data_IF_698674920429
#
_entry.id   IF_698674920429
#
_cell.length_a   1.000
_cell.length_b   1.000
_cell.length_c   1.000
_cell.angle_alpha   90.00
_cell.angle_beta   90.00
_cell.angle_gamma   90.00
#
_symmetry.space_group_name_H-M   'P 1'
#
loop_
_entity.id
_entity.type
_entity.pdbx_description
1 polymer ?
#
# COMPACT_ATOMS: atom_id res chain seq x y z
N UNK A 1 -4.34 -13.37 20.18
CA UNK A 1 -4.35 -12.59 19.11
C UNK A 1 -5.48 -12.71 18.89
N UNK A 2 -5.89 -11.68 18.43
CA UNK A 2 -7.56 -11.91 17.64
C UNK A 2 -7.49 -12.25 16.46
N UNK A 3 -8.15 -13.37 15.44
CA UNK A 3 -8.04 -13.82 14.58
C UNK A 3 -8.33 -12.96 13.14
N UNK A 4 -8.17 -11.57 12.71
CA UNK A 4 -8.83 -10.76 12.23
C UNK A 4 -8.68 -11.21 10.36
N UNK A 5 -7.67 -11.82 10.40
CA UNK A 5 -7.94 -12.66 9.29
C UNK A 5 -8.36 -13.66 8.96
N UNK A 6 -9.57 -14.08 9.79
CA UNK A 6 -9.72 -15.28 9.67
C UNK A 6 -11.44 -15.01 10.03
N UNK A 7 -11.31 -14.01 10.05
CA UNK A 7 -12.87 -13.60 10.20
C UNK A 7 -13.49 -14.22 8.96
N UNK A 8 -15.01 -14.68 9.39
CA UNK A 8 -15.80 -15.44 7.68
C UNK A 8 -16.48 -14.11 6.77
N UNK A 9 -15.97 -12.49 7.42
CA UNK A 9 -16.42 -11.65 6.38
C UNK A 9 -16.02 -11.56 5.41
N UNK A 10 -14.38 -11.65 5.20
CA UNK A 10 -13.73 -11.75 4.54
C UNK A 10 -13.71 -12.71 3.38
N UNK A 11 -14.22 -14.19 3.54
CA UNK A 11 -14.51 -15.07 2.70
C UNK A 11 -15.73 -14.99 2.18
N UNK A 12 -17.00 -14.32 3.19
CA UNK A 12 -18.30 -13.83 2.24
C UNK A 12 -17.82 -12.69 1.11
N UNK A 13 -16.62 -11.79 1.37
CA UNK A 13 -16.83 -10.64 0.39
C UNK A 13 -16.35 -11.53 -1.16
N UNK A 14 -14.96 -12.07 -0.61
CA UNK A 14 -14.29 -12.65 -2.00
C UNK A 14 -15.37 -13.80 -2.70
N UNK A 15 -16.52 -14.61 -1.71
CA UNK A 15 -17.47 -15.41 -2.48
C UNK A 15 -18.38 -14.23 -3.33
N UNK A 16 -18.76 -13.44 -2.98
CA UNK A 16 -19.52 -11.89 -3.64
C UNK A 16 -18.98 -11.50 -4.89
N UNK A 17 -17.16 -11.25 -4.58
CA UNK A 17 -16.93 -10.71 -6.34
C UNK A 17 -16.92 -11.96 -7.36
N UNK A 18 -16.82 -12.91 -6.30
CA UNK A 18 -16.78 -14.42 -7.69
C UNK A 18 -18.71 -14.66 -8.19
N UNK A 19 -19.63 -14.73 -7.33
CA UNK A 19 -20.75 -14.59 -8.26
C UNK A 19 -21.03 -13.46 -8.84
N UNK A 20 -20.70 -12.20 -8.41
CA UNK A 20 -20.75 -11.35 -9.24
C UNK A 20 -20.28 -11.62 -10.75
N UNK A 21 -18.52 -11.91 -10.56
CA UNK A 21 -18.15 -12.14 -11.67
C UNK A 21 -18.75 -13.24 -12.91
N UNK A 22 -18.93 -14.43 -12.13
CA UNK A 22 -19.15 -15.19 -12.53
C UNK A 22 -21.05 -14.77 -12.99
N UNK A 23 -21.94 -14.07 -12.37
CA UNK A 23 -23.00 -13.05 -13.00
C UNK A 23 -23.24 -12.77 -14.25
N UNK A 24 -21.71 -11.51 -14.41
CA UNK A 24 -21.56 -11.26 -15.83
C UNK A 24 -21.57 -12.15 -16.85
N UNK A 25 -20.54 -12.83 -16.55
CA UNK A 25 -20.31 -13.66 -17.61
C UNK A 25 -21.31 -14.77 -18.07
N UNK A 26 -22.29 -15.45 -17.36
CA UNK A 26 -23.23 -15.97 -17.49
C UNK A 26 -24.64 -14.98 -18.04
N UNK A 27 -25.32 -13.92 -17.62
CA UNK A 27 -25.41 -12.92 -18.58
C UNK A 27 -25.31 -12.32 -19.42
N UNK A 28 -23.93 -12.52 -20.19
CA UNK A 28 -23.33 -12.02 -21.26
C UNK A 28 -23.57 -13.30 -22.30
N UNK A 29 -23.30 -14.64 -21.71
CA UNK A 29 -23.47 -15.59 -22.41
C UNK A 29 -25.34 -15.85 -22.80
N UNK A 30 -26.26 -15.57 -22.04
CA UNK A 30 -27.55 -15.54 -22.03
C UNK A 30 -27.71 -14.32 -23.33
N UNK A 31 -27.23 -13.62 -23.33
CA UNK A 31 -27.83 -12.66 -24.20
C UNK A 31 -27.03 -13.01 -25.74
N UNK A 32 -25.74 -13.38 -25.87
CA UNK A 32 -25.59 -14.18 -26.83
C UNK A 32 -25.92 -15.38 -27.34
N UNK A 33 -26.43 -16.34 -26.50
CA UNK A 33 -27.34 -17.21 -26.70
C UNK A 33 -28.45 -17.27 -27.55
N UNK A 34 -29.01 -16.24 -28.16
CA UNK A 34 -30.31 -16.25 -28.72
C UNK A 34 -30.22 -17.09 -30.20
N UNK A 35 -29.01 -17.49 -30.71
CA UNK A 35 -28.64 -18.46 -31.88
C UNK A 35 -28.10 -20.02 -31.60
N UNK A 36 -27.70 -19.91 -30.66
CA UNK A 36 -26.58 -21.28 -30.38
C UNK A 36 -27.10 -22.34 -29.24
N UNK A 37 -28.34 -22.27 -28.24
CA UNK A 37 -28.41 -22.68 -27.19
C UNK A 37 -28.68 -24.88 -27.05
N UNK A 38 -29.43 -25.14 -28.44
CA UNK A 38 -29.25 -26.67 -28.57
C UNK A 38 -27.69 -27.06 -28.70
N UNK A 39 -26.59 -26.40 -28.89
CA UNK A 39 -25.36 -26.90 -29.35
C UNK A 39 -24.54 -26.79 -28.16
N UNK A 40 -24.81 -26.11 -27.15
CA UNK A 40 -24.09 -25.78 -26.08
C UNK A 40 -23.54 -26.91 -24.79
N UNK A 41 -22.40 -27.27 -24.89
CA UNK A 41 -21.71 -28.21 -23.94
C UNK A 41 -22.00 -28.02 -23.11
N UNK A 42 -22.79 -28.38 -21.78
CA UNK A 42 -23.53 -27.87 -20.79
C UNK A 42 -22.88 -27.82 -19.36
N UNK A 43 -21.03 -29.06 -20.08
CA UNK A 43 -20.06 -29.20 -19.07
C UNK A 43 -19.09 -28.11 -19.13
N UNK A 44 -18.38 -27.89 -20.76
CA UNK A 44 -18.02 -27.17 -21.04
C UNK A 44 -18.05 -25.89 -20.36
N UNK A 45 -19.34 -25.22 -20.08
CA UNK A 45 -20.07 -24.02 -19.88
C UNK A 45 -20.12 -23.88 -18.11
N UNK A 46 -20.17 -25.05 -17.69
CA UNK A 46 -20.25 -25.02 -15.99
C UNK A 46 -18.31 -25.58 -15.64
N UNK A 47 -17.73 -25.88 -16.14
CA UNK A 47 -16.04 -25.66 -16.12
C UNK A 47 -15.72 -24.21 -16.22
N UNK A 48 -16.16 -23.78 -17.21
CA UNK A 48 -15.87 -22.74 -17.35
C UNK A 48 -16.29 -21.66 -16.21
N UNK A 49 -17.25 -21.20 -16.16
CA UNK A 49 -17.72 -20.37 -15.03
C UNK A 49 -17.84 -21.26 -13.27
N UNK A 50 -17.18 -22.01 -13.47
CA UNK A 50 -17.14 -22.74 -11.77
C UNK A 50 -15.58 -22.31 -12.00
N UNK A 51 -14.47 -22.19 -13.13
CA UNK A 51 -13.02 -21.80 -12.86
C UNK A 51 -12.92 -20.53 -12.33
N UNK A 52 -13.73 -19.50 -13.49
CA UNK A 52 -13.74 -18.07 -13.02
C UNK A 52 -14.36 -17.48 -12.02
N UNK A 53 -15.27 -18.42 -11.11
CA UNK A 53 -15.81 -18.33 -9.96
C UNK A 53 -15.17 -18.32 -9.12
N UNK A 54 -14.28 -19.73 -9.04
CA UNK A 54 -13.25 -20.24 -7.99
C UNK A 54 -12.18 -19.05 -8.14
N UNK A 55 -11.37 -18.83 -9.30
CA UNK A 55 -10.52 -17.81 -8.84
C UNK A 55 -10.79 -16.46 -8.76
N UNK A 56 -12.08 -15.79 -9.18
CA UNK A 56 -12.43 -14.68 -9.14
C UNK A 56 -12.36 -14.18 -6.86
N UNK A 57 -13.12 -15.31 -6.67
CA UNK A 57 -13.36 -15.89 -5.01
C UNK A 57 -11.88 -15.60 -4.62
N UNK A 58 -10.79 -16.49 -4.72
CA UNK A 58 -9.38 -16.22 -4.74
C UNK A 58 -9.01 -15.19 -4.15
N UNK A 59 -8.95 -14.23 -5.60
CA UNK A 59 -8.48 -13.23 -5.95
C UNK A 59 -9.29 -11.83 -4.46
N UNK A 60 -10.82 -12.22 -4.65
CA UNK A 60 -11.20 -11.69 -3.72
C UNK A 60 -11.09 -11.92 -2.39
N UNK A 61 -10.98 -13.20 -1.85
CA UNK A 61 -9.94 -13.79 -0.27
C UNK A 61 -8.86 -12.84 0.18
N UNK A 62 -7.71 -12.95 -1.06
CA UNK A 62 -6.29 -12.19 -0.60
C UNK A 62 -6.81 -11.03 -0.65
N UNK A 63 -7.32 -10.26 -1.54
CA UNK A 63 -7.40 -8.94 -1.42
C UNK A 63 -7.80 -8.34 0.27
N UNK A 64 -9.28 -9.04 0.22
CA UNK A 64 -9.68 -8.77 1.64
C UNK A 64 -8.74 -9.29 2.48
N UNK A 65 -8.36 -10.19 2.83
CA UNK A 65 -7.49 -10.49 3.65
C UNK A 65 -6.27 -9.88 4.07
N UNK A 66 -5.88 -9.03 2.70
CA UNK A 66 -4.37 -8.39 3.15
C UNK A 66 -5.34 -7.12 3.70
N UNK A 67 -6.19 -6.71 3.37
CA UNK A 67 -6.74 -4.94 3.92
C UNK A 67 -7.40 -5.59 5.41
N UNK A 68 -7.81 -6.45 5.49
CA UNK A 68 -7.92 -7.06 7.12
C UNK A 68 -6.56 -6.73 7.34
N UNK A 69 -5.50 -7.35 7.18
CA UNK A 69 -4.07 -7.38 8.00
C UNK A 69 -3.56 -6.20 7.96
N UNK A 70 -3.68 -5.03 6.55
CA UNK A 70 -3.45 -3.56 7.10
C UNK A 70 -4.34 -2.65 8.14
N UNK A 71 -5.55 -3.37 8.15
CA UNK A 71 -6.74 -2.58 9.64
C UNK A 71 -5.91 -3.36 10.66
N UNK A 72 -5.11 -4.67 10.74
CA UNK A 72 -5.16 -4.97 11.70
C UNK A 72 -3.29 -4.78 12.99
N UNK A 73 -2.74 -4.45 11.62
CA UNK A 73 -1.92 -3.73 11.62
C UNK A 73 -1.80 -2.23 12.36
N UNK A 74 -2.85 -1.21 11.95
CA UNK A 74 -3.07 -0.10 12.16
C UNK A 74 -3.35 -0.41 13.75
N UNK A 75 -4.27 -1.17 14.12
CA UNK A 75 -4.18 -1.65 15.60
C UNK A 75 -3.00 -1.82 16.85
N UNK A 76 -2.14 -2.54 15.82
CA UNK A 76 -0.65 -2.50 16.52
C UNK A 76 0.42 -1.46 16.98
N UNK A 77 -0.11 -0.95 15.35
CA UNK A 77 0.90 0.31 15.22
C UNK A 77 0.27 1.26 16.46
N UNK A 78 -0.91 1.81 16.58
CA UNK A 78 -0.97 2.50 17.76
C UNK A 78 -0.66 2.27 19.04
N UNK A 79 -0.44 1.16 19.42
CA UNK A 79 0.21 0.96 20.80
C UNK A 79 1.56 0.77 20.82
N UNK A 80 2.54 0.52 19.78
CA UNK A 80 3.78 0.31 20.02
C UNK A 80 4.78 1.71 19.27
N UNK A 81 5.59 1.67 20.47
CA UNK A 81 6.63 3.11 20.25
C UNK A 81 7.58 2.52 19.42
N UNK A 82 8.31 3.04 18.15
CA UNK A 82 9.27 2.73 17.40
C UNK A 82 10.50 3.82 17.84
N UNK A 83 11.52 3.15 18.11
CA UNK A 83 13.16 3.74 18.13
C UNK A 83 13.05 4.53 16.68
N UNK A 84 13.33 6.29 16.74
CA UNK A 84 13.60 6.75 15.69
C UNK A 84 14.55 6.85 15.67
N UNK A 85 15.49 6.00 14.66
CA UNK A 85 16.56 5.59 14.21
C UNK A 85 16.79 6.33 12.83
N UNK A 86 17.95 6.57 12.55
CA UNK A 86 18.00 7.49 11.20
C UNK A 86 18.03 5.92 9.70
N UNK A 87 17.77 4.90 10.69
CA UNK A 87 17.82 3.80 9.47
C UNK A 87 16.54 2.90 10.08
N UNK A 88 15.45 3.64 9.55
CA UNK A 88 14.28 3.24 9.99
C UNK A 88 14.12 1.73 9.33
N UNK A 89 14.50 1.40 7.99
CA UNK A 89 14.88 0.24 7.60
C UNK A 89 15.52 -1.35 8.02
N UNK A 90 16.48 -0.60 9.22
CA UNK A 90 16.87 -2.10 9.89
C UNK A 90 15.91 -2.16 11.07
N UNK A 91 14.85 -1.34 10.86
CA UNK A 91 13.56 -2.70 12.25
C UNK A 91 13.19 -3.24 11.52
N UNK A 92 12.91 -4.72 12.36
CA UNK A 92 12.57 -5.62 11.03
C UNK A 92 11.03 -5.83 10.87
N UNK A 93 10.19 -4.75 11.95
CA UNK A 93 8.82 -4.68 11.99
C UNK A 93 8.57 -3.63 10.68
N UNK A 94 9.01 -2.40 10.35
CA UNK A 94 9.14 -1.88 9.18
C UNK A 94 9.45 -2.82 7.60
N UNK A 95 10.56 -3.93 8.18
CA UNK A 95 11.16 -4.39 6.92
C UNK A 95 9.55 -5.61 6.22
N UNK A 96 8.81 -6.05 7.49
CA UNK A 96 7.84 -7.19 7.69
C UNK A 96 6.97 -6.13 6.38
N UNK A 97 6.48 -5.16 7.32
CA UNK A 97 5.55 -3.94 6.64
C UNK A 97 5.85 -3.73 4.63
N UNK A 98 6.80 -3.39 4.62
CA UNK A 98 7.72 -3.33 3.21
C UNK A 98 7.65 -4.62 2.47
N UNK A 99 7.83 -5.61 3.23
CA UNK A 99 7.80 -7.37 2.58
C UNK A 99 6.31 -7.36 2.02
N UNK A 100 5.31 -7.60 3.52
CA UNK A 100 4.37 -7.28 2.95
C UNK A 100 3.55 -7.06 1.98
N UNK A 101 3.87 -5.58 1.70
CA UNK A 101 3.38 -4.76 0.32
C UNK A 101 4.37 -5.39 -0.75
N UNK A 102 4.92 -5.61 -0.87
CA UNK A 102 5.86 -6.01 -1.89
C UNK A 102 5.77 -7.13 -2.65
N UNK A 103 4.48 -8.14 -1.38
CA UNK A 103 3.92 -9.51 -1.74
C UNK A 103 2.99 -9.49 -2.80
N UNK A 104 2.24 -8.17 -2.63
CA UNK A 104 1.26 -7.61 -3.08
C UNK A 104 1.36 -7.33 -4.59
N UNK A 105 2.74 -6.63 -4.80
CA UNK A 105 3.10 -6.15 -5.84
C UNK A 105 3.15 -7.71 -6.85
N UNK A 106 3.78 -8.68 -6.26
CA UNK A 106 3.86 -9.70 -7.05
C UNK A 106 2.59 -10.54 -7.70
N UNK A 107 1.43 -10.51 -6.27
CA UNK A 107 0.40 -10.66 -7.06
C UNK A 107 -0.06 -9.88 -8.39
N UNK A 108 -0.48 -8.76 -7.84
CA UNK A 108 -0.98 -7.49 -8.62
C UNK A 108 -0.33 -7.83 -10.13
N UNK A 109 1.18 -8.03 -10.67
CA UNK A 109 1.87 -8.50 -11.41
C UNK A 109 0.91 -9.87 -12.26
N UNK A 110 0.97 -10.82 -11.36
CA UNK A 110 0.54 -12.03 -11.83
C UNK A 110 -1.02 -11.38 -12.85
N UNK A 111 -1.97 -10.66 -12.01
CA UNK A 111 -3.57 -10.28 -11.95
C UNK A 111 -3.38 -9.34 -13.33
N UNK A 112 -2.60 -8.58 -13.46
CA UNK A 112 -1.97 -7.38 -14.81
C UNK A 112 -2.03 -8.02 -16.28
N UNK A 113 -0.92 -8.95 -15.71
CA UNK A 113 -0.35 -10.33 -16.92
C UNK A 113 -1.86 -10.85 -17.41
N UNK A 114 -2.38 -11.63 -16.88
CA UNK A 114 -3.84 -12.11 -17.08
C UNK A 114 -4.89 -11.14 -17.82
N UNK A 115 -4.50 -9.96 -17.19
CA UNK A 115 -6.24 -8.56 -17.80
C UNK A 115 -5.00 -8.64 -19.09
N UNK A 116 -3.63 -8.04 -19.29
CA UNK A 116 -3.41 -7.80 -20.17
C UNK A 116 -3.12 -7.97 -21.61
N UNK A 117 -3.14 -9.51 -21.40
CA UNK A 117 -2.65 -10.26 -22.00
C UNK A 117 -4.40 -10.92 -22.78
N UNK A 118 -5.46 -10.68 -22.20
CA UNK A 118 -6.44 -11.00 -22.43
C UNK A 118 -7.41 -10.78 -23.55
N UNK A 119 -6.87 -9.63 -24.16
CA UNK A 119 -7.57 -9.35 -25.78
C UNK A 119 -6.37 -9.63 -26.80
N UNK A 120 -5.34 -10.18 -26.37
CA UNK A 120 -4.94 -10.37 -27.46
C UNK A 120 -5.15 -12.09 -27.82
N UNK A 121 -5.06 -12.59 -26.94
CA UNK A 121 -5.93 -13.87 -26.89
C UNK A 121 -7.72 -14.67 -26.92
N UNK A 122 -8.35 -13.64 -26.64
CA UNK A 122 -9.51 -13.99 -26.67
C UNK A 122 -10.50 -12.56 -26.93
N UNK A 123 -11.33 -12.52 -27.85
CA UNK A 123 -12.56 -11.89 -27.65
C UNK A 123 -13.38 -11.50 -26.90
N UNK A 124 -12.77 -10.53 -25.34
CA UNK A 124 -13.55 -9.91 -24.23
C UNK A 124 -14.77 -9.03 -24.53
N UNK A 125 -16.15 -9.30 -23.75
CA UNK A 125 -16.99 -8.00 -23.90
C UNK A 125 -16.89 -7.10 -23.64
N UNK A 126 -16.15 -5.85 -23.87
CA UNK A 126 -15.55 -4.97 -23.67
C UNK A 126 -16.13 -3.82 -22.38
N UNK A 127 -17.38 -4.53 -22.12
CA UNK A 127 -18.26 -3.78 -20.59
C UNK A 127 -17.34 -4.72 -19.24
N UNK A 128 -17.03 -6.01 -19.83
CA UNK A 128 -16.73 -6.85 -18.44
C UNK A 128 -15.22 -6.57 -18.56
N UNK A 129 -14.67 -6.54 -19.37
CA UNK A 129 -12.95 -6.02 -19.54
C UNK A 129 -12.68 -4.96 -18.67
N UNK A 130 -13.04 -3.76 -19.55
CA UNK A 130 -13.37 -2.48 -19.12
C UNK A 130 -13.54 -2.12 -17.10
N UNK A 131 -14.66 -3.14 -16.78
CA UNK A 131 -14.52 -3.17 -15.06
C UNK A 131 -13.72 -3.53 -14.21
N UNK A 132 -12.73 -5.04 -14.64
CA UNK A 132 -11.85 -5.42 -14.47
C UNK A 132 -10.56 -4.53 -14.39
N UNK A 133 -10.12 -3.90 -15.71
CA UNK A 133 -9.35 -3.04 -15.54
C UNK A 133 -9.14 -2.06 -14.40
N UNK A 134 -10.29 -1.47 -14.81
CA UNK A 134 -10.86 -0.33 -13.73
C UNK A 134 -10.35 -0.88 -11.78
N UNK A 135 -11.34 -1.92 -11.96
CA UNK A 135 -10.96 -2.41 -10.59
C UNK A 135 -9.61 -2.76 -10.14
N UNK A 136 -8.45 -3.30 -10.78
CA UNK A 136 -7.14 -3.32 -10.90
C UNK A 136 -6.92 -2.03 -10.61
N UNK A 137 -6.85 -1.07 -11.23
CA UNK A 137 -6.14 0.17 -11.11
C UNK A 137 -6.26 0.75 -9.53
N UNK A 138 -7.41 0.50 -9.45
CA UNK A 138 -8.18 1.29 -8.24
C UNK A 138 -7.52 0.20 -6.49
N UNK A 139 -7.67 -1.34 -6.89
CA UNK A 139 -7.53 -2.15 -5.78
C UNK A 139 -5.98 -2.15 -5.59
N UNK A 140 -5.03 -2.18 -6.42
CA UNK A 140 -3.90 -2.61 -6.48
C UNK A 140 -3.11 -1.32 -5.96
N UNK A 141 -3.21 -0.08 -5.89
CA UNK A 141 -2.48 0.95 -5.11
C UNK A 141 -3.24 1.37 -4.00
N UNK A 142 -4.51 0.91 -3.90
CA UNK A 142 -5.02 0.86 -2.32
C UNK A 142 -4.61 0.14 -1.40
N UNK A 143 -4.73 -1.82 -1.84
CA UNK A 143 -4.01 -2.52 -1.28
C UNK A 143 -2.69 -2.32 -0.73
N UNK A 144 -1.81 -1.94 -1.76
CA UNK A 144 -0.16 -1.18 -1.70
C UNK A 144 -0.18 -0.69 -0.39
N UNK A 145 -0.83 0.50 -0.81
CA UNK A 145 -0.49 2.20 0.31
C UNK A 145 -1.08 1.99 1.35
N UNK A 146 -2.20 1.02 1.69
CA UNK A 146 -2.77 0.98 2.94
C UNK A 146 -2.03 0.95 4.45
N UNK A 147 -1.46 -0.02 3.83
CA UNK A 147 -0.62 -0.64 5.35
C UNK A 147 0.40 0.39 5.77
N UNK A 148 1.42 0.88 4.12
CA UNK A 148 2.29 1.76 4.00
C UNK A 148 1.51 3.14 5.28
N UNK A 149 0.94 3.25 4.39
CA UNK A 149 0.10 4.88 4.62
C UNK A 149 0.07 5.09 6.40
N UNK A 150 -0.65 3.90 6.92
CA UNK A 150 -0.85 3.69 8.44
C UNK A 150 0.70 4.29 9.23
N UNK A 151 1.47 3.64 8.59
CA UNK A 151 2.90 3.32 9.40
C UNK A 151 3.77 4.57 9.42
N UNK A 152 3.58 5.22 7.82
CA UNK A 152 4.15 6.83 7.69
C UNK A 152 3.18 7.92 8.95
N UNK A 153 1.80 7.79 9.02
CA UNK A 153 1.03 8.39 10.03
C UNK A 153 1.64 8.28 11.02
N UNK A 154 2.01 7.01 11.69
CA UNK A 154 2.50 6.55 12.93
C UNK A 154 3.72 7.30 13.00
N UNK A 155 4.45 7.20 12.44
CA UNK A 155 6.26 7.32 12.83
C UNK A 155 5.85 9.59 12.44
N UNK A 156 5.68 10.00 12.03
CA UNK A 156 5.20 11.47 12.18
C UNK A 156 4.45 11.64 13.14
N UNK A 157 3.67 10.76 14.26
CA UNK A 157 3.23 11.39 15.30
C UNK A 157 4.02 11.41 16.25
N UNK A 158 5.20 9.85 15.92
CA UNK A 158 5.79 9.85 17.03
C UNK A 158 7.49 10.77 17.26
N UNK A 159 7.52 11.04 15.63
CA UNK A 159 8.13 12.06 15.25
C UNK A 159 8.15 13.59 16.12
N UNK A 160 6.57 13.99 15.81
CA UNK A 160 6.29 15.54 16.33
C UNK A 160 6.16 14.77 17.71
N UNK A 161 6.03 13.79 18.74
CA UNK A 161 5.89 14.40 19.93
C UNK A 161 7.26 13.97 20.49
N UNK A 162 8.00 13.18 19.68
CA UNK A 162 9.29 13.46 20.13
C UNK A 162 9.95 14.79 20.51
N UNK A 163 9.88 15.40 18.99
CA UNK A 163 10.15 17.02 19.11
C UNK A 163 9.63 17.94 20.26
N UNK A 164 8.53 17.52 20.15
CA UNK A 164 7.91 18.25 21.17
C UNK A 164 8.43 18.22 23.05
N UNK A 165 8.94 16.96 23.00
CA UNK A 165 9.29 16.44 23.76
C UNK A 165 10.70 17.38 24.71
N UNK A 166 11.20 17.28 23.46
CA UNK A 166 12.84 17.71 23.37
C UNK A 166 13.16 19.07 23.67
N UNK A 167 11.98 20.18 22.65
CA UNK A 167 11.94 21.20 22.98
C UNK A 167 11.67 21.21 24.77
N UNK A 168 10.52 20.87 25.29
CA UNK A 168 10.14 20.61 26.45
C UNK A 168 11.69 20.68 27.14
N UNK A 169 12.48 19.91 27.04
CA UNK A 169 13.52 19.21 27.74
C UNK A 169 14.63 20.51 27.97
N UNK A 170 14.75 21.10 26.54
CA UNK A 170 15.72 21.85 26.57
C UNK A 170 15.09 23.49 27.30
N UNK A 171 13.82 23.79 27.22
CA UNK A 171 13.66 24.64 27.56
C UNK A 171 13.77 24.80 29.48
N UNK A 172 13.37 23.57 29.74
CA UNK A 172 13.47 23.03 31.17
C UNK A 172 14.90 23.06 31.69
N UNK A 173 16.01 22.51 30.81
CA UNK A 173 17.35 22.69 31.22
C UNK A 173 17.85 24.62 30.98
N UNK A 174 17.77 24.82 29.77
CA UNK A 174 17.99 26.25 29.91
C UNK A 174 17.21 27.50 30.82
N UNK A 175 16.21 26.82 31.47
CA UNK A 175 15.86 27.89 32.68
C UNK A 175 16.17 27.29 33.95
N UNK A 176 16.65 25.90 34.08
CA UNK A 176 17.90 25.87 35.16
C UNK A 176 19.04 26.14 34.88
N UNK A 177 19.28 26.50 34.08
CA UNK A 177 20.92 27.18 33.37
C UNK A 177 20.67 28.78 34.13
N UNK A 178 19.34 29.20 33.36
CA UNK A 178 19.54 31.18 33.60
C UNK A 178 19.21 31.30 35.16
N UNK A 179 18.23 30.14 36.00
CA UNK A 179 18.31 30.56 37.23
C UNK A 179 19.46 30.11 38.28
N UNK A 180 20.10 29.01 37.84
CA UNK A 180 21.61 28.56 38.03
C UNK A 180 22.55 29.80 38.35
N UNK A 181 22.69 30.33 37.01
CA UNK A 181 23.46 31.66 36.82
C UNK A 181 23.10 32.88 37.23
N UNK A 182 21.54 33.21 37.62
CA UNK A 182 21.19 34.11 38.33
C UNK A 182 21.21 34.51 39.95
N UNK A 183 21.25 32.68 40.27
CA UNK A 183 21.36 32.65 41.57
C UNK A 183 22.45 32.93 42.23
N UNK A 184 23.75 32.54 42.12
CA UNK A 184 24.84 32.77 42.36
C UNK A 184 26.08 33.09 41.40
N UNK A 185 26.32 34.18 41.32
CA UNK A 185 27.18 34.54 39.53
C UNK A 185 28.78 34.28 39.66
N UNK A 186 28.94 34.01 41.54
CA UNK A 186 30.14 33.83 41.92
C UNK A 186 31.06 32.59 42.18
N UNK A 187 29.68 31.51 41.97
CA UNK A 187 29.68 30.36 42.12
C UNK A 187 30.61 29.86 41.13
N UNK A 188 32.00 29.05 41.41
CA UNK A 188 32.83 28.11 40.55
C UNK A 188 32.07 26.78 40.02
N UNK A 189 31.67 27.92 38.55
CA UNK A 189 30.44 27.55 38.14
C UNK A 189 31.05 26.36 36.86
N UNK A 190 32.17 26.34 36.73
CA UNK A 190 33.13 25.29 35.56
C UNK A 190 32.05 23.58 35.57
N UNK A 191 32.48 23.37 36.80
CA UNK A 191 31.92 21.80 36.86
C UNK A 191 30.72 21.57 36.32
N UNK A 192 29.84 22.24 36.58
CA UNK A 192 27.96 21.84 36.80
C UNK A 192 27.36 22.66 35.35
N UNK A 193 28.28 24.02 34.89
CA UNK A 193 27.71 24.68 33.83
C UNK A 193 28.14 23.66 32.73
N UNK A 194 29.12 23.08 32.48
CA UNK A 194 29.89 22.44 31.69
C UNK A 194 28.86 21.20 31.19
N UNK A 195 28.61 20.60 32.26
CA UNK A 195 27.47 19.92 32.52
C UNK A 195 25.90 20.07 31.42
N UNK A 196 25.54 20.84 32.25
CA UNK A 196 23.98 21.69 31.23
C UNK A 196 24.61 22.35 30.16
N UNK A 197 25.35 22.35 30.02
CA UNK A 197 25.56 23.10 28.54
C UNK A 197 26.01 22.04 27.38
N UNK A 198 26.66 20.88 27.69
CA UNK A 198 26.77 19.96 27.05
C UNK A 198 25.74 18.91 27.10
N UNK A 199 24.82 18.87 27.82
CA UNK A 199 22.92 18.26 27.88
C UNK A 199 22.40 19.25 26.57
N UNK A 200 22.01 20.87 27.11
CA UNK A 200 21.70 21.29 25.68
C UNK A 200 22.53 21.06 24.36
N UNK A 201 23.29 21.01 24.50
CA UNK A 201 24.20 20.62 22.66
C UNK A 201 23.50 18.53 22.41
N UNK A 202 23.58 18.32 23.22
CA UNK A 202 23.24 16.94 22.99
C UNK A 202 21.54 16.94 22.55
N UNK A 203 20.78 17.74 23.39
CA UNK A 203 19.47 17.54 22.98
C UNK A 203 19.57 18.40 21.48
N UNK A 204 20.28 19.34 21.38
CA UNK A 204 20.23 20.20 19.75
C UNK A 204 21.09 18.97 18.79
N UNK A 205 21.53 18.67 18.99
CA UNK A 205 21.81 17.29 18.30
C UNK A 205 20.47 16.44 17.98
N UNK A 206 19.98 15.91 18.85
CA UNK A 206 19.02 14.69 18.74
C UNK A 206 17.90 15.72 18.08
N UNK A 207 17.66 17.00 18.21
CA UNK A 207 16.54 17.44 17.51
C UNK A 207 16.76 17.73 16.14
N UNK A 208 18.28 18.08 15.87
CA UNK A 208 18.65 18.03 14.28
C UNK A 208 18.56 16.77 13.50
N UNK A 209 19.14 15.95 14.53
CA UNK A 209 19.16 14.61 13.60
C UNK A 209 17.16 14.11 13.56
N UNK A 210 16.74 14.16 14.18
CA UNK A 210 14.95 13.89 14.33
C UNK A 210 14.53 14.69 13.19
N UNK A 211 14.89 16.14 12.75
CA UNK A 211 14.01 16.79 11.95
C UNK A 211 14.39 16.45 10.68
N UNK A 212 16.00 16.04 10.23
CA UNK A 212 16.40 15.17 9.26
C UNK A 212 16.11 13.72 8.66
N UNK A 213 15.61 13.07 9.87
CA UNK A 213 15.50 11.85 9.51
C UNK A 213 13.76 12.26 8.39
N UNK A 214 13.95 11.13 7.25
CA UNK A 214 13.05 10.79 6.18
C UNK A 214 12.17 10.18 6.84
N UNK A 215 10.93 11.03 6.36
CA UNK A 215 9.53 10.48 6.34
C UNK A 215 9.24 8.91 6.03
N UNK A 216 9.76 7.72 6.67
CA UNK A 216 9.24 6.57 5.86
C UNK A 216 7.63 6.22 5.53
N UNK A 217 7.27 5.38 4.45
CA UNK A 217 8.20 4.61 3.57
C UNK A 217 8.92 5.16 2.14
N UNK A 218 8.65 6.35 1.80
CA UNK A 218 8.40 6.75 0.40
C UNK A 218 9.83 6.81 -0.10
N UNK A 219 10.51 5.68 -0.50
CA UNK A 219 11.53 5.79 -1.66
C UNK A 219 11.28 5.82 -2.59
N UNK A 220 11.44 6.77 -3.64
CA UNK A 220 10.98 6.72 -5.04
C UNK A 220 11.33 5.33 -5.80
N UNK A 221 12.15 4.59 -5.10
CA UNK A 221 12.28 2.79 -6.05
C UNK A 221 11.24 1.95 -5.57
N UNK A 222 10.63 2.18 -4.30
CA UNK A 222 9.39 1.59 -4.26
C UNK A 222 7.79 1.79 -5.11
N UNK A 223 7.88 2.88 -5.20
CA UNK A 223 6.59 3.90 -5.66
C UNK A 223 7.07 3.60 -7.74
N UNK A 224 7.97 3.45 -7.75
CA UNK A 224 8.82 3.50 -9.19
C UNK A 224 8.22 1.81 -9.50
N UNK A 225 8.54 0.75 -8.81
CA UNK A 225 8.24 -0.57 -8.77
C UNK A 225 6.48 -1.04 -9.31
N UNK A 226 5.92 -0.14 -7.89
CA UNK A 226 4.32 -0.38 -7.79
C UNK A 226 4.22 0.03 -9.31
N UNK A 227 4.39 1.54 -10.42
CA UNK A 227 3.88 2.16 -11.39
C UNK A 227 4.50 0.87 -12.54
N UNK A 228 5.29 0.80 -12.28
CA UNK A 228 5.90 -0.37 -13.70
C UNK A 228 5.04 -1.37 -13.59
N UNK A 229 4.77 -2.18 -12.06
CA UNK A 229 4.18 -3.45 -12.40
C UNK A 229 3.19 -3.18 -12.87
N UNK A 230 2.21 -1.58 -12.32
CA UNK A 230 0.99 -2.30 -12.65
C UNK A 230 0.72 -1.48 -14.12
N UNK A 231 1.34 -0.84 -14.68
CA UNK A 231 1.12 -0.28 -16.48
C UNK A 231 2.36 -1.81 -16.91
N UNK A 232 3.47 -1.78 -16.76
CA UNK A 232 3.77 -2.69 -17.91
C UNK A 232 2.96 -4.13 -18.49
N UNK A 233 2.06 -4.64 -17.58
CA UNK A 233 1.43 -5.67 -18.36
C UNK A 233 0.97 -4.99 -19.74
N UNK A 234 -0.38 -3.74 -19.37
CA UNK A 234 -0.70 -3.02 -20.32
C UNK A 234 -0.30 -2.33 -21.32
N UNK A 235 1.30 -2.77 -21.67
CA UNK A 235 1.88 -2.20 -22.63
C UNK A 235 1.89 -2.25 -23.75
N UNK A 236 1.67 -3.85 -24.00
CA UNK A 236 1.70 -4.18 -25.82
C UNK A 236 -0.18 -3.34 -26.18
N UNK A 237 -1.20 -3.46 -25.11
CA UNK A 237 -2.21 -2.96 -25.69
C UNK A 237 -2.00 -1.01 -25.81
N UNK A 238 -1.32 -0.88 -24.88
CA UNK A 238 -0.52 0.99 -25.29
C UNK A 238 -0.41 0.95 -26.41
N UNK A 239 0.79 0.03 -26.85
CA UNK A 239 1.59 0.24 -28.31
C UNK A 239 0.33 0.19 -29.17
N UNK A 240 -0.58 -1.16 -29.11
CA UNK A 240 -1.36 -1.14 -29.99
C UNK A 240 -2.25 0.00 -30.38
N UNK A 241 -2.63 0.19 -29.66
CA UNK A 241 -3.66 1.57 -29.65
C UNK A 241 -2.93 2.75 -29.98
N UNK A 242 -1.81 2.71 -29.49
CA UNK A 242 -1.22 3.75 -30.48
C UNK A 242 -1.05 4.39 -31.68
N UNK A 243 -0.40 2.57 -31.95
CA UNK A 243 -0.54 2.02 -33.72
C UNK A 243 -1.48 2.74 -34.39
N UNK A 244 -2.84 2.39 -33.79
CA UNK A 244 -4.18 2.48 -34.22
C UNK A 244 -4.45 3.62 -34.49
N UNK A 245 -4.08 5.05 -33.17
CA UNK A 245 -4.15 6.00 -33.57
C UNK A 245 -3.40 6.91 -34.70
N UNK A 246 -2.47 6.36 -34.50
CA UNK A 246 -1.39 7.06 -35.83
C UNK A 246 -1.96 6.40 -36.93
N UNK A 247 -1.95 5.32 -37.57
CA UNK A 247 -2.54 5.05 -38.72
C UNK A 247 -3.78 5.76 -39.00
N UNK A 248 -4.63 5.56 -38.38
CA UNK A 248 -6.23 6.39 -38.46
C UNK A 248 -5.63 7.88 -39.03
N UNK A 249 -4.91 8.56 -38.03
CA UNK A 249 -4.70 9.81 -38.12
C UNK A 249 -3.70 10.13 -39.90
N UNK A 250 -2.93 9.04 -40.07
CA UNK A 250 -2.00 8.96 -41.30
C UNK A 250 -3.11 8.80 -42.61
N UNK A 251 -3.79 7.98 -42.42
CA UNK A 251 -4.73 7.55 -43.45
C UNK A 251 -5.78 8.55 -43.58
N UNK A 252 -6.42 9.88 -42.97
CA UNK A 252 -7.32 10.59 -43.37
C UNK A 252 -6.77 11.74 -43.85
N UNK A 253 -5.42 12.06 -44.18
CA UNK A 253 -4.86 12.90 -44.69
C UNK A 253 -4.74 12.33 -46.36
#
# INVERSE_FOLDING_TARGET
MQTWHAKPIWWMIGVLIGLISTGFGILNSINGFGYAWENVNWVQATLVYGTRFLAMSMIGIIVSRHIATAIALNGLFQHTEFPLTLDTDKIEVFNAVKRFSLEIIGIAAIIGLNLGLQPLVIQVPIPEYLFYVVMYFILVPLTFFLPIWQVHRRMVTIKNKMLDKLHKDYQEESEKLYQTLAKDPKKDLSGAYLKQTASLVSIKQAVELITRSPDWPFEGTIIYRLIITILSPFFLLIVEVTINIISDFVMSR
#
